data_IF_881276101969
#
_entry.id   IF_881276101969
#
_cell.length_a   1.000
_cell.length_b   1.000
_cell.length_c   1.000
_cell.angle_alpha   90.00
_cell.angle_beta   90.00
_cell.angle_gamma   90.00
#
_symmetry.space_group_name_H-M   'P 1'
#
loop_
_entity.id
_entity.type
_entity.pdbx_description
1 polymer ?
#
# COMPACT_ATOMS: atom_id res chain seq x y z
N UNK A 1 -0.48 -17.11 -8.68
CA UNK A 1 -1.57 -16.34 -7.82
C UNK A 1 -0.91 -16.89 -6.42
N UNK A 2 -1.11 -15.75 -5.86
CA UNK A 2 -0.45 -15.78 -4.75
C UNK A 2 -1.03 -16.40 -3.42
N UNK A 3 -0.62 -16.98 -2.72
CA UNK A 3 -1.08 -18.17 -1.68
C UNK A 3 -1.31 -16.64 -0.85
N UNK A 4 -2.02 -16.47 -0.38
CA UNK A 4 -2.34 -15.49 0.80
C UNK A 4 -3.10 -16.76 2.14
N UNK A 5 -2.71 -16.39 3.53
CA UNK A 5 -3.12 -17.40 4.19
C UNK A 5 -4.53 -17.02 4.55
N UNK A 6 -5.93 -17.40 4.52
CA UNK A 6 -7.28 -17.42 4.68
C UNK A 6 -7.33 -16.18 6.20
N UNK A 7 -7.52 -14.76 5.66
CA UNK A 7 -7.13 -13.96 6.64
C UNK A 7 -9.03 -13.42 6.44
N UNK A 8 -9.90 -13.50 7.37
CA UNK A 8 -11.23 -13.18 7.28
C UNK A 8 -11.44 -11.57 6.78
N UNK A 9 -12.11 -11.83 5.21
CA UNK A 9 -11.95 -10.73 4.58
C UNK A 9 -13.40 -9.94 5.55
N UNK A 10 -12.74 -8.81 6.11
CA UNK A 10 -13.74 -8.10 6.55
C UNK A 10 -14.90 -7.40 5.60
N UNK A 11 -16.16 -7.78 5.38
CA UNK A 11 -16.93 -7.07 5.01
C UNK A 11 -17.17 -5.73 5.05
N UNK A 12 -16.81 -4.91 5.34
CA UNK A 12 -17.15 -3.53 5.65
C UNK A 12 -16.10 -2.71 6.62
N UNK A 13 -14.49 -2.19 6.04
CA UNK A 13 -14.23 -1.68 6.99
C UNK A 13 -14.73 -0.20 7.00
N UNK A 14 -14.17 0.84 7.71
CA UNK A 14 -14.59 2.03 8.37
C UNK A 14 -13.84 2.96 7.14
N UNK A 15 -12.88 2.92 6.00
CA UNK A 15 -12.42 3.64 5.22
C UNK A 15 -13.27 3.32 3.70
N UNK A 16 -14.25 2.01 3.49
CA UNK A 16 -14.87 1.98 2.45
C UNK A 16 -16.19 2.49 2.66
N UNK A 17 -16.33 2.91 4.07
CA UNK A 17 -17.77 3.94 3.88
C UNK A 17 -17.50 5.09 4.27
N UNK A 18 -16.23 5.59 4.56
CA UNK A 18 -15.95 6.81 4.52
C UNK A 18 -15.89 7.61 3.01
N UNK A 19 -15.27 5.99 1.92
CA UNK A 19 -14.86 6.66 0.68
C UNK A 19 -16.35 6.40 0.36
N UNK A 20 -16.78 5.75 0.29
CA UNK A 20 -18.49 5.46 -0.64
C UNK A 20 -19.57 6.64 0.05
N UNK A 21 -19.28 7.29 1.10
CA UNK A 21 -20.06 8.40 1.51
C UNK A 21 -19.89 9.50 0.80
N UNK A 22 -17.93 9.82 0.95
CA UNK A 22 -17.72 11.19 -0.07
C UNK A 22 -17.86 10.96 -1.34
N UNK A 23 -17.84 9.44 -1.96
CA UNK A 23 -18.50 9.67 -3.62
C UNK A 23 -19.56 10.12 -3.90
N UNK A 24 -20.52 9.12 -3.15
CA UNK A 24 -21.71 9.75 -3.34
C UNK A 24 -22.83 10.72 -2.54
N UNK A 25 -22.21 11.41 -1.85
CA UNK A 25 -22.33 12.75 -1.67
C UNK A 25 -21.62 13.90 -2.49
N UNK A 26 -20.51 13.87 -3.18
CA UNK A 26 -19.80 14.66 -3.06
C UNK A 26 -19.07 15.17 -4.73
N UNK A 27 -19.01 13.22 -5.21
CA UNK A 27 -18.11 12.72 -6.45
C UNK A 27 -16.77 13.12 -6.07
N UNK A 28 -16.31 14.07 -4.73
CA UNK A 28 -14.97 14.26 -4.80
C UNK A 28 -13.73 12.66 -4.34
N UNK A 29 -14.02 11.81 -4.20
CA UNK A 29 -13.32 10.69 -3.66
C UNK A 29 -11.54 10.60 -4.25
N UNK A 30 -11.64 10.93 -5.12
CA UNK A 30 -10.51 11.54 -5.41
C UNK A 30 -9.41 12.14 -4.91
N UNK A 31 -10.38 13.00 -3.74
CA UNK A 31 -9.21 14.26 -2.83
C UNK A 31 -8.39 12.92 -1.83
N UNK A 32 -9.76 12.77 -1.27
CA UNK A 32 -9.22 11.62 -0.12
C UNK A 32 -8.40 10.36 -0.69
N UNK A 33 -8.44 9.79 -1.43
CA UNK A 33 -7.69 8.89 -2.10
C UNK A 33 -6.04 9.55 -2.70
N UNK A 34 -6.31 10.65 -2.59
CA UNK A 34 -5.01 11.33 -3.00
C UNK A 34 -3.99 11.74 -1.75
N UNK A 35 -4.72 11.74 -0.66
CA UNK A 35 -4.47 12.17 0.71
C UNK A 35 -3.88 10.94 1.26
N UNK A 36 -4.78 9.72 1.53
CA UNK A 36 -4.10 8.76 1.37
C UNK A 36 -3.29 7.87 0.86
N UNK A 37 -3.14 7.78 -0.34
CA UNK A 37 -2.00 7.43 -1.61
C UNK A 37 -0.53 8.41 -0.41
N UNK A 38 -0.45 9.69 -0.60
CA UNK A 38 0.61 10.83 0.12
C UNK A 38 0.67 9.81 1.62
N UNK A 39 -0.02 9.75 2.61
CA UNK A 39 0.17 9.28 3.78
C UNK A 39 0.88 7.32 4.22
N UNK A 40 0.09 6.94 2.58
CA UNK A 40 0.48 5.38 2.55
C UNK A 40 2.32 5.88 2.37
N UNK A 41 2.62 6.58 1.40
CA UNK A 41 3.82 6.63 0.81
C UNK A 41 4.95 7.42 1.81
N UNK A 42 4.70 8.58 2.54
CA UNK A 42 5.31 8.44 3.92
C UNK A 42 5.41 7.52 4.46
N UNK A 43 4.82 6.55 4.98
CA UNK A 43 4.54 5.86 6.10
C UNK A 43 5.69 4.38 5.70
N UNK A 44 5.57 4.53 4.09
CA UNK A 44 6.71 3.38 3.84
C UNK A 44 8.09 3.69 3.01
N UNK A 45 7.83 5.26 3.20
CA UNK A 45 8.74 5.73 2.69
C UNK A 45 9.31 5.76 1.13
N UNK A 46 7.99 6.02 0.12
CA UNK A 46 8.30 5.96 -1.08
C UNK A 46 8.39 7.30 -1.92
N UNK A 47 9.45 7.20 -2.60
CA UNK A 47 9.45 8.49 -3.25
C UNK A 47 8.16 8.64 -4.21
N UNK A 48 7.90 10.41 -4.63
CA UNK A 48 6.84 10.57 -5.56
C UNK A 48 6.35 12.16 -5.38
N UNK A 49 5.36 12.19 -5.22
CA UNK A 49 5.18 14.05 -5.70
C UNK A 49 3.16 14.35 -5.18
N UNK A 50 2.84 15.20 -4.66
CA UNK A 50 1.40 15.53 -4.46
C UNK A 50 0.64 15.63 -5.80
N UNK A 51 1.68 16.25 -6.72
CA UNK A 51 0.92 16.07 -8.26
C UNK A 51 0.72 15.03 -8.79
N UNK A 52 1.62 14.20 -8.55
CA UNK A 52 1.11 12.99 -9.41
C UNK A 52 0.03 11.98 -8.25
N UNK A 53 0.19 12.07 -7.17
CA UNK A 53 -1.04 12.16 -6.49
C UNK A 53 -2.30 12.29 -6.51
N UNK A 54 -2.45 13.54 -7.05
CA UNK A 54 -3.56 13.86 -7.25
C UNK A 54 -3.90 13.49 -9.14
N UNK A 55 -2.89 13.71 -9.95
CA UNK A 55 -3.11 13.17 -10.96
C UNK A 55 -3.77 11.60 -11.41
N UNK A 56 -2.69 10.82 -10.76
CA UNK A 56 -3.50 9.24 -10.39
C UNK A 56 -5.02 8.78 -9.71
N UNK A 57 -5.16 10.03 -9.01
CA UNK A 57 -6.30 9.43 -8.23
C UNK A 57 -8.08 10.13 -8.72
N UNK A 58 -7.41 11.39 -9.81
CA UNK A 58 -8.51 11.78 -10.40
C UNK A 58 -8.73 11.00 -11.68
N UNK A 59 -7.74 10.93 -12.38
CA UNK A 59 -7.98 10.27 -13.76
C UNK A 59 -8.31 8.51 -14.02
N UNK A 60 -7.64 7.73 -12.97
CA UNK A 60 -8.48 6.54 -12.44
C UNK A 60 -8.03 6.25 -11.04
N UNK A 61 -9.07 6.77 -10.52
CA UNK A 61 -9.31 6.32 -8.38
C UNK A 61 -9.46 4.82 -8.51
N UNK A 62 -10.04 3.97 -9.80
CA UNK A 62 -9.97 2.73 -9.55
C UNK A 62 -8.35 1.94 -9.10
N UNK A 63 -7.89 2.43 -10.07
CA UNK A 63 -6.53 1.82 -9.95
C UNK A 63 -5.68 2.57 -9.48
N UNK A 64 -5.66 3.51 -8.94
CA UNK A 64 -5.06 4.09 -7.66
C UNK A 64 -5.27 3.19 -6.58
N UNK A 65 -6.92 3.16 -5.95
CA UNK A 65 -6.87 2.53 -4.86
C UNK A 65 -6.86 0.62 -4.74
N UNK A 66 -6.25 0.07 -5.83
CA UNK A 66 -6.04 -1.16 -6.19
C UNK A 66 -4.13 -1.72 -6.10
N UNK A 67 -3.71 -0.23 -6.77
CA UNK A 67 -1.95 -0.30 -6.55
C UNK A 67 -1.72 0.14 -4.87
N UNK A 68 -2.44 0.51 -4.22
CA UNK A 68 -2.57 1.07 -2.73
C UNK A 68 -2.42 0.11 -1.74
N UNK A 69 -3.83 -0.82 -2.07
CA UNK A 69 -3.77 -1.91 -1.49
C UNK A 69 -2.75 -2.79 -1.84
N UNK A 70 -2.38 -2.90 -3.07
CA UNK A 70 -1.19 -4.11 -3.16
C UNK A 70 0.06 -4.02 -2.55
N UNK A 71 0.38 -2.48 -2.98
CA UNK A 71 1.43 -1.72 -2.01
C UNK A 71 1.41 -2.07 -0.50
N UNK A 72 0.02 -1.94 0.20
CA UNK A 72 0.28 -2.03 1.47
C UNK A 72 0.34 -3.42 2.10
N UNK A 73 -0.11 -4.48 1.19
CA UNK A 73 -0.51 -5.72 0.99
C UNK A 73 0.70 -6.57 1.19
N UNK A 74 1.43 -5.94 0.05
CA UNK A 74 2.88 -6.69 -0.50
C UNK A 74 3.72 -6.25 0.87
N UNK A 75 3.74 -5.24 1.30
CA UNK A 75 4.46 -4.78 2.36
C UNK A 75 4.33 -5.02 3.92
N UNK A 76 3.34 -5.33 3.90
CA UNK A 76 2.78 -6.25 5.21
C UNK A 76 3.00 -7.59 5.22
N UNK A 77 2.85 -8.40 4.51
CA UNK A 77 3.47 -9.69 4.08
C UNK A 77 4.59 -10.14 4.26
N UNK A 78 5.71 -8.63 4.01
CA UNK A 78 6.84 -8.95 4.41
C UNK A 78 7.78 -8.96 5.18
N UNK A 79 6.84 -9.00 6.10
CA UNK A 79 6.64 -8.48 7.49
C UNK A 79 8.57 -7.48 7.80
N UNK A 80 8.74 -7.09 9.18
CA UNK A 80 9.84 -6.15 9.56
C UNK A 80 11.06 -7.37 9.28
N UNK A 81 11.93 -7.20 8.07
CA UNK A 81 13.00 -7.84 7.70
C UNK A 81 14.31 -8.01 8.83
N UNK A 82 13.91 -8.69 10.26
CA UNK A 82 14.43 -8.99 10.81
C UNK A 82 15.82 -10.29 10.76
N UNK A 83 15.95 -10.50 9.57
CA UNK A 83 17.30 -10.98 9.28
C UNK A 83 18.43 -9.79 9.93
N UNK A 84 18.74 -9.78 11.05
CA UNK A 84 20.50 -9.74 11.67
C UNK A 84 21.75 -10.16 10.41
N UNK A 85 22.23 -9.33 10.45
CA UNK A 85 23.62 -9.48 9.64
C UNK A 85 23.89 -10.87 9.59
N UNK A 86 23.54 -11.98 9.03
CA UNK A 86 24.36 -13.00 9.06
C UNK A 86 25.85 -13.52 8.96
N UNK A 87 26.88 -12.87 9.92
CA UNK A 87 27.94 -13.34 9.25
C UNK A 87 28.71 -14.09 8.58
N UNK A 88 29.09 -14.38 7.65
CA UNK A 88 29.40 -16.11 6.68
C UNK A 88 30.28 -16.99 7.17
N UNK A 89 29.54 -17.50 7.94
CA UNK A 89 30.30 -18.65 8.90
C UNK A 89 31.30 -19.68 7.99
N UNK A 90 30.98 -19.52 6.65
CA UNK A 90 31.84 -20.70 5.74
C UNK A 90 33.37 -19.58 5.37
N UNK A 91 34.32 -19.82 5.97
CA UNK A 91 35.67 -19.55 5.42
C UNK A 91 36.17 -19.99 4.21
N UNK A 92 36.34 -19.12 3.46
CA UNK A 92 37.23 -19.74 2.01
C UNK A 92 38.18 -20.25 2.02
N UNK A 93 38.04 -21.64 2.41
CA UNK A 93 38.99 -22.71 1.88
C UNK A 93 40.19 -22.28 0.66
N UNK A 94 41.33 -22.03 0.56
CA UNK A 94 41.57 -21.53 -0.84
C UNK A 94 42.38 -22.98 -0.98
N UNK A 95 42.48 -23.51 -1.89
CA UNK A 95 43.63 -24.72 -2.39
C UNK A 95 45.14 -23.87 -2.72
#
# INVERSE_FOLDING_TARGET
>A
MRNTPNVPIESTNSECMIFCGIQSFTGCAWIYNMMRRGEIREKYGIEGSGMGDCCTSFWCLCCALVQQDNEVRARQAQGPNIEGYQPVKDGMHMP
#
